data_IF_724113194884
#
_entry.id   IF_724113194884
#
_cell.length_a   1.000
_cell.length_b   1.000
_cell.length_c   1.000
_cell.angle_alpha   90.00
_cell.angle_beta   90.00
_cell.angle_gamma   90.00
#
_symmetry.space_group_name_H-M   'P 1'
#
loop_
_entity.id
_entity.type
_entity.pdbx_description
1 polymer ?
#
# COMPACT_ATOMS: atom_id res chain seq x y z
N UNK A 1 -9.24 10.65 -34.43
CA UNK A 1 -8.42 10.50 -33.41
C UNK A 1 -7.71 9.96 -33.56
N UNK A 2 -6.13 9.92 -33.44
CA UNK A 2 -5.34 9.06 -33.82
C UNK A 2 -5.10 8.45 -32.27
N UNK A 3 -5.32 7.09 -32.38
CA UNK A 3 -5.66 5.92 -30.91
C UNK A 3 -3.77 6.05 -30.50
N UNK A 4 -3.36 7.12 -29.93
CA UNK A 4 -1.80 6.91 -29.00
C UNK A 4 -2.19 6.02 -27.79
N UNK A 5 -1.69 4.86 -28.26
CA UNK A 5 -1.35 3.53 -26.97
C UNK A 5 -0.42 3.91 -26.16
N UNK A 6 -0.79 3.63 -24.94
CA UNK A 6 0.11 4.25 -23.88
C UNK A 6 0.75 2.97 -22.70
N UNK A 7 1.43 2.21 -22.66
CA UNK A 7 1.98 1.31 -22.06
C UNK A 7 2.09 1.52 -20.96
N UNK A 8 1.90 0.89 -19.80
CA UNK A 8 1.76 1.00 -18.36
C UNK A 8 2.47 -0.38 -18.10
N UNK A 9 3.92 -0.07 -17.31
CA UNK A 9 5.06 -1.54 -17.08
C UNK A 9 5.31 -1.26 -15.55
N UNK A 10 5.12 0.02 -14.98
CA UNK A 10 5.49 0.15 -13.54
C UNK A 10 4.60 -0.41 -12.32
N UNK A 11 3.54 -0.95 -13.16
CA UNK A 11 2.88 -1.05 -11.37
C UNK A 11 1.64 -2.59 -12.29
N UNK A 12 1.24 -3.26 -11.49
CA UNK A 12 0.16 -3.82 -11.70
C UNK A 12 -0.94 -3.86 -12.55
N UNK A 13 -1.61 -4.71 -13.58
CA UNK A 13 -2.81 -4.24 -13.99
C UNK A 13 -4.05 -4.13 -12.87
N UNK A 14 -4.02 -4.78 -11.74
CA UNK A 14 -5.16 -4.17 -10.99
C UNK A 14 -5.03 -3.12 -9.81
N UNK A 15 -3.57 -2.43 -9.62
CA UNK A 15 -3.18 -1.74 -8.67
C UNK A 15 -3.86 -0.45 -9.87
N UNK A 16 -3.34 -0.50 -10.91
CA UNK A 16 -3.60 0.32 -11.70
C UNK A 16 -5.30 1.11 -12.03
N UNK A 17 -5.59 -0.03 -11.64
CA UNK A 17 -7.32 -0.06 -12.23
C UNK A 17 -8.08 0.16 -11.02
N UNK A 18 -7.34 0.16 -9.77
CA UNK A 18 -7.92 1.08 -8.50
C UNK A 18 -7.44 2.60 -8.65
N UNK A 19 -6.09 2.93 -9.31
CA UNK A 19 -6.00 4.18 -9.21
C UNK A 19 -6.94 5.34 -10.51
N UNK A 20 -7.06 4.38 -11.53
CA UNK A 20 -8.03 4.91 -12.65
C UNK A 20 -9.00 5.17 -11.78
N UNK A 21 -9.94 3.40 -10.80
CA UNK A 21 -11.35 3.78 -10.30
C UNK A 21 -11.32 5.39 -9.09
N UNK A 22 -10.29 4.90 -8.82
CA UNK A 22 -10.30 6.51 -7.74
C UNK A 22 -10.02 7.75 -8.15
N UNK A 23 -9.36 7.72 -9.47
CA UNK A 23 -9.72 9.33 -10.03
C UNK A 23 -10.74 9.88 -11.11
N UNK A 24 -11.42 8.39 -11.06
CA UNK A 24 -12.91 8.49 -11.26
C UNK A 24 -13.99 8.84 -10.37
N UNK A 25 -13.57 8.87 -9.58
CA UNK A 25 -14.23 9.71 -7.91
C UNK A 25 -15.02 8.75 -7.21
N UNK A 26 -14.56 7.18 -7.07
CA UNK A 26 -14.80 6.46 -6.28
C UNK A 26 -13.99 6.47 -5.32
N UNK A 27 -14.43 6.02 -3.48
CA UNK A 27 -13.99 6.25 -2.82
C UNK A 27 -13.05 4.95 -2.89
N UNK A 28 -11.59 5.15 -1.45
CA UNK A 28 -11.14 3.65 -1.80
C UNK A 28 -11.76 2.28 -1.73
N UNK A 29 -12.64 2.07 -0.50
CA UNK A 29 -13.35 0.98 -0.83
C UNK A 29 -14.21 0.35 -1.96
N UNK A 30 -14.45 1.76 -2.73
CA UNK A 30 -15.71 1.53 -4.05
C UNK A 30 -14.41 0.80 -5.12
N UNK A 31 -12.93 1.94 -5.11
CA UNK A 31 -11.96 1.14 -6.36
C UNK A 31 -11.64 -0.21 -5.86
N UNK A 32 -11.88 -0.28 -4.82
CA UNK A 32 -10.80 -1.69 -4.77
C UNK A 32 -11.45 -2.96 -3.92
N UNK A 33 -12.85 -2.97 -4.26
CA UNK A 33 -13.53 -4.01 -3.98
C UNK A 33 -13.43 -5.18 -5.22
N UNK A 34 -13.24 -4.74 -6.52
CA UNK A 34 -13.09 -6.01 -7.97
C UNK A 34 -12.23 -6.45 -7.86
N UNK A 35 -11.22 -5.67 -7.24
CA UNK A 35 -9.53 -5.78 -7.23
C UNK A 35 -9.50 -7.00 -5.85
N UNK A 36 -9.49 -6.56 -4.53
CA UNK A 36 -9.63 -7.61 -4.13
C UNK A 36 -9.93 -8.52 -3.13
N UNK A 37 -9.03 -9.72 -3.21
CA UNK A 37 -9.52 -10.75 -3.04
C UNK A 37 -9.99 -10.67 -1.33
N UNK A 38 -10.93 -11.68 -1.49
CA UNK A 38 -11.64 -12.16 0.23
C UNK A 38 -10.72 -12.70 0.76
N UNK A 39 -10.85 -12.85 2.51
CA UNK A 39 -10.44 -13.46 3.17
C UNK A 39 -10.29 -14.67 3.17
N UNK A 40 -11.31 -15.36 3.03
CA UNK A 40 -12.10 -16.84 2.59
C UNK A 40 -11.12 -17.55 0.74
N UNK A 41 -10.98 -16.55 0.28
CA UNK A 41 -9.96 -16.42 -1.32
C UNK A 41 -8.80 -16.82 -0.90
N UNK A 42 -7.90 -16.37 0.20
CA UNK A 42 -6.61 -16.72 0.10
C UNK A 42 -6.19 -17.91 0.65
N UNK A 43 -5.09 -18.34 -0.26
CA UNK A 43 -4.22 -19.96 0.22
C UNK A 43 -4.44 -20.19 1.62
N UNK A 44 -4.52 -21.84 1.95
CA UNK A 44 -4.20 -22.07 3.60
C UNK A 44 -2.73 -21.39 3.27
N UNK A 45 -2.69 -21.08 4.83
CA UNK A 45 -1.09 -21.23 4.34
C UNK A 45 -0.84 -19.72 4.33
N UNK A 46 -1.54 -18.89 4.05
CA UNK A 46 -1.18 -17.19 3.55
C UNK A 46 -1.84 -16.13 4.48
N UNK A 47 -1.32 -15.34 5.00
CA UNK A 47 -1.88 -14.12 5.79
C UNK A 47 -2.45 -13.05 4.81
N UNK A 48 -4.20 -12.83 5.30
CA UNK A 48 -4.50 -12.25 4.15
C UNK A 48 -4.34 -10.76 4.93
N UNK A 49 -3.75 -10.74 6.31
CA UNK A 49 -3.00 -9.06 6.84
C UNK A 49 -1.91 -8.80 5.89
N UNK A 50 -1.05 -10.34 5.49
CA UNK A 50 0.53 -9.98 5.22
C UNK A 50 -0.13 -9.44 3.16
N UNK A 51 -0.74 -10.22 2.72
CA UNK A 51 -1.72 -9.88 1.16
C UNK A 51 -2.15 -8.45 0.99
N UNK A 52 -2.68 -7.91 2.22
CA UNK A 52 -3.72 -6.60 2.27
C UNK A 52 -2.42 -5.82 2.78
N UNK A 53 -1.29 -5.76 3.38
CA UNK A 53 -0.54 -5.17 3.08
C UNK A 53 0.47 -5.09 2.16
N UNK A 54 0.75 -5.60 1.89
CA UNK A 54 1.67 -6.19 0.39
C UNK A 54 0.87 -4.80 -0.86
N UNK A 55 -0.38 -5.11 -0.53
CA UNK A 55 -1.70 -4.24 -1.56
C UNK A 55 -1.41 -2.87 -1.59
N UNK A 56 -1.63 -2.54 -0.45
CA UNK A 56 -1.65 -1.46 -0.01
C UNK A 56 0.35 -0.66 -0.32
N UNK A 57 1.08 -1.11 -0.35
CA UNK A 57 2.50 -0.64 0.01
C UNK A 57 2.47 -0.33 -1.91
N UNK A 58 2.32 -1.18 -2.41
CA UNK A 58 2.15 -1.07 -3.94
C UNK A 58 0.82 -0.24 -4.85
N UNK A 59 0.20 -0.47 -4.24
CA UNK A 59 -0.74 1.22 -4.34
C UNK A 59 -0.32 2.50 -3.85
N UNK A 60 0.70 2.72 -2.98
CA UNK A 60 1.11 3.36 -2.23
C UNK A 60 2.38 3.96 -3.23
N UNK A 61 3.26 2.93 -3.88
CA UNK A 61 4.23 3.02 -4.88
C UNK A 61 3.73 4.26 -6.09
N UNK A 62 2.16 3.34 -6.77
CA UNK A 62 1.80 3.68 -7.54
C UNK A 62 0.91 5.35 -7.35
N UNK A 63 0.56 5.30 -6.51
CA UNK A 63 -0.04 6.79 -6.42
C UNK A 63 1.51 8.18 -6.30
N UNK A 64 2.26 7.80 -5.41
CA UNK A 64 3.94 8.45 -6.12
C UNK A 64 3.94 8.81 -7.07
N UNK A 65 4.35 7.29 -7.46
CA UNK A 65 5.25 7.46 -9.07
C UNK A 65 4.14 8.55 -10.05
N UNK A 66 2.64 7.69 -10.17
CA UNK A 66 1.73 9.11 -11.34
C UNK A 66 1.68 10.52 -10.09
N UNK A 67 2.36 10.92 -9.31
CA UNK A 67 1.88 11.86 -8.70
C UNK A 67 0.67 12.41 -8.16
N UNK A 68 -0.25 11.44 -7.81
CA UNK A 68 -1.74 11.52 -7.37
C UNK A 68 -1.88 11.77 -6.02
N UNK A 69 -3.01 12.47 -5.45
CA UNK A 69 -3.33 13.13 -4.50
C UNK A 69 -3.47 12.16 -3.34
N UNK A 70 -4.12 11.06 -3.90
CA UNK A 70 -4.30 9.88 -3.41
C UNK A 70 -3.17 8.92 -2.60
N UNK A 71 -2.70 9.28 -2.60
CA UNK A 71 -1.02 8.80 -1.67
C UNK A 71 -1.00 8.63 -0.20
N UNK A 72 -1.63 10.22 0.44
CA UNK A 72 -1.58 10.92 1.50
C UNK A 72 -2.91 9.59 1.88
N UNK A 73 -4.03 9.47 1.09
CA UNK A 73 -4.98 8.74 2.17
C UNK A 73 -4.98 7.02 1.89
N UNK A 74 -3.69 6.76 1.02
CA UNK A 74 -3.21 5.31 1.17
C UNK A 74 -2.54 5.39 2.48
N UNK A 75 -1.51 6.24 2.67
CA UNK A 75 -0.70 6.25 3.65
C UNK A 75 -1.47 5.94 5.54
N UNK A 76 -2.68 7.34 5.01
CA UNK A 76 -4.01 6.93 6.52
C UNK A 76 -3.93 5.38 6.63
N UNK A 77 -4.58 5.06 5.23
CA UNK A 77 -5.45 3.83 5.65
C UNK A 77 -3.89 2.75 5.81
N UNK A 78 -2.85 2.63 5.63
CA UNK A 78 -1.86 1.87 6.34
C UNK A 78 -1.44 2.04 7.60
N UNK A 79 -1.24 3.29 8.13
CA UNK A 79 -1.40 3.87 9.34
C UNK A 79 -2.02 3.13 10.53
N UNK A 80 -3.81 3.28 9.71
CA UNK A 80 -4.76 3.16 10.86
C UNK A 80 -5.10 1.27 10.47
N UNK A 81 -4.94 0.94 9.39
CA UNK A 81 -4.89 -0.58 9.47
C UNK A 81 -4.85 -1.37 10.20
N UNK A 82 -3.78 -1.19 11.65
CA UNK A 82 -3.05 -2.24 12.62
C UNK A 82 -2.42 -3.09 12.32
N UNK A 83 -2.03 -3.35 10.32
CA UNK A 83 -1.16 -4.39 10.48
C UNK A 83 0.34 -4.21 10.19
N UNK A 84 0.75 -3.24 10.37
CA UNK A 84 2.25 -2.83 10.96
C UNK A 84 2.79 -3.26 12.54
N UNK A 85 3.60 -4.50 12.62
CA UNK A 85 3.91 -4.66 13.60
C UNK A 85 5.35 -5.33 13.66
N UNK A 86 6.17 -5.64 14.52
CA UNK A 86 7.39 -5.81 14.98
C UNK A 86 8.01 -6.79 14.02
N UNK A 87 7.45 -7.52 13.14
CA UNK A 87 7.87 -8.43 12.01
C UNK A 87 8.03 -8.08 10.92
N UNK A 88 7.37 -6.84 10.81
CA UNK A 88 6.95 -6.22 9.76
C UNK A 88 7.65 -4.85 9.12
N UNK A 89 7.72 -3.87 10.19
CA UNK A 89 7.75 -2.41 10.15
C UNK A 89 9.30 -2.02 9.53
N UNK A 90 10.20 -2.66 9.79
CA UNK A 90 11.68 -2.45 8.87
C UNK A 90 10.90 -2.49 7.47
N UNK A 91 10.35 -3.18 6.79
CA UNK A 91 10.25 -3.24 5.58
C UNK A 91 9.26 -2.53 4.65
N UNK A 92 8.29 -2.14 5.64
CA UNK A 92 7.57 -1.22 5.67
C UNK A 92 8.42 0.66 5.20
N UNK A 93 9.31 0.44 7.04
CA UNK A 93 9.70 1.38 6.39
C UNK A 93 10.38 1.94 5.11
N UNK A 94 11.21 0.76 4.62
CA UNK A 94 11.78 1.19 3.45
C UNK A 94 11.29 1.21 2.03
N UNK A 95 10.05 0.38 2.28
CA UNK A 95 9.04 0.95 0.95
C UNK A 95 8.50 1.94 1.71
N UNK A 96 7.81 2.72 2.65
CA UNK A 96 7.53 4.35 2.42
C UNK A 96 8.73 4.99 1.85
N UNK A 97 10.18 4.86 2.19
CA UNK A 97 11.01 5.96 1.96
C UNK A 97 11.13 5.75 0.47
N UNK A 98 10.88 4.65 0.10
CA UNK A 98 11.31 4.32 -1.31
C UNK A 98 10.36 4.99 -2.36
N UNK A 99 8.70 5.43 -1.74
CA UNK A 99 7.98 6.19 -2.11
C UNK A 99 7.38 7.38 -1.65
N UNK A 100 8.48 8.43 -1.16
CA UNK A 100 8.42 9.87 -0.55
C UNK A 100 7.05 9.84 0.54
N UNK A 101 7.11 8.99 1.18
CA UNK A 101 5.59 8.70 2.16
C UNK A 101 6.32 9.16 3.57
N UNK A 102 6.27 10.30 3.52
CA UNK A 102 6.82 10.94 4.84
C UNK A 102 5.86 10.60 6.61
N UNK A 103 4.41 10.71 6.40
CA UNK A 103 3.49 9.97 7.22
C UNK A 103 3.92 9.13 7.46
N UNK A 104 4.00 8.07 6.83
CA UNK A 104 4.31 6.39 6.94
C UNK A 104 6.01 6.27 7.37
N UNK A 105 6.56 7.25 6.69
CA UNK A 105 7.87 6.85 7.31
C UNK A 105 8.28 7.36 8.90
N UNK A 106 7.55 8.05 9.31
CA UNK A 106 7.45 9.43 10.88
C UNK A 106 6.94 8.22 11.47
N UNK A 107 5.73 7.41 11.26
CA UNK A 107 4.91 6.69 11.91
C UNK A 107 5.63 5.36 12.14
N UNK A 108 5.99 5.23 11.01
CA UNK A 108 7.37 3.54 11.30
C UNK A 108 8.85 3.53 12.30
N UNK A 109 8.88 5.07 11.80
CA UNK A 109 10.36 5.11 12.22
C UNK A 109 10.04 5.57 14.50
N UNK A 110 8.78 6.26 14.35
CA UNK A 110 8.48 6.08 16.01
C UNK A 110 7.90 4.76 16.47
N UNK A 111 7.36 3.70 15.78
CA UNK A 111 7.03 2.56 16.13
C UNK A 111 8.29 1.64 16.55
N UNK A 112 9.13 1.88 15.42
CA UNK A 112 10.64 1.06 15.89
C UNK A 112 11.00 1.71 17.17
N UNK A 113 11.45 2.85 17.41
CA UNK A 113 11.92 3.43 18.58
C UNK A 113 10.81 2.80 19.77
N UNK A 114 9.72 3.04 19.63
CA UNK A 114 8.80 2.35 21.24
C UNK A 114 8.85 1.29 21.45
N UNK A 115 9.46 0.36 20.40
CA UNK A 115 9.27 -1.03 20.12
C UNK A 115 11.04 -1.46 19.76
N UNK A 116 12.02 -0.97 20.67
CA UNK A 116 13.63 -1.73 19.74
C UNK A 116 13.67 -2.55 20.30
N UNK A 117 13.63 -2.58 21.57
CA UNK A 117 14.44 -3.85 22.29
C UNK A 117 13.70 -5.09 21.89
N UNK A 118 12.61 -5.08 21.18
CA UNK A 118 11.78 -6.52 20.76
C UNK A 118 11.95 -6.84 19.48
N UNK A 119 12.08 -5.82 18.48
CA UNK A 119 12.59 -5.42 17.35
C UNK A 119 14.27 -5.97 17.20
N UNK A 120 15.07 -5.56 17.92
CA UNK A 120 16.39 -6.01 17.43
C UNK A 120 16.22 -7.48 18.01
N UNK A 121 15.47 -8.25 18.54
CA UNK A 121 15.65 -9.76 19.26
C UNK A 121 14.15 -10.30 18.08
N UNK A 122 13.73 -10.10 16.85
CA UNK A 122 13.03 -10.53 15.41
C UNK A 122 13.83 -10.82 14.72
#
# INVERSE_FOLDING_TARGET
MDKSEIPIRDTSPDIFRVLLRWLHGKSFEEATKPVLRKPNDIPAGQSYKAYYLTFLVDLLKATDYYGVEFKNEVEDIIINSRHIGITNVRDILKRAKESDAERLKDFCEQFIETNKELIDRS
#
